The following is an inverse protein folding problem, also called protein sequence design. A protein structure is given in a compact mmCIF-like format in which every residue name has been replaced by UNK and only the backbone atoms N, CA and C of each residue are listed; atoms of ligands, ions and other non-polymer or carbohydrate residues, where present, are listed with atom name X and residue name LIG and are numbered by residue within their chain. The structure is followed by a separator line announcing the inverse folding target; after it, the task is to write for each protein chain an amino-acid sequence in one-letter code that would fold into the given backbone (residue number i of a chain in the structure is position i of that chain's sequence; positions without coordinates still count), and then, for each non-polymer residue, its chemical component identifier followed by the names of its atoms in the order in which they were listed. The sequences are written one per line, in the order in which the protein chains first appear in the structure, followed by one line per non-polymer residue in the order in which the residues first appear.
data_IF_529475577065
#
_entry.id   IF_529475577065
#
_cell.length_a   1.000
_cell.length_b   1.000
_cell.length_c   1.000
_cell.angle_alpha   90.00
_cell.angle_beta   90.00
_cell.angle_gamma   90.00
#
_symmetry.space_group_name_H-M   'P 1'
#
loop_
_entity.id
_entity.type
_entity.pdbx_description
1 polymer ?
#
# COMPACT_ATOMS: atom_id res chain seq x y z
N UNK A 1 4.71 64.87 -27.22
CA UNK A 1 3.92 64.04 -27.16
C UNK A 1 4.79 62.41 -26.52
N UNK A 2 4.78 62.59 -24.79
CA UNK A 2 5.35 61.23 -24.34
C UNK A 2 4.31 59.91 -24.22
N UNK A 3 4.77 59.22 -24.59
CA UNK A 3 4.18 57.85 -24.46
C UNK A 3 4.64 56.88 -23.23
N UNK A 4 3.73 57.06 -21.94
CA UNK A 4 3.88 56.08 -21.04
C UNK A 4 2.51 55.38 -21.34
N UNK A 5 2.77 53.71 -20.89
CA UNK A 5 2.90 53.21 -20.11
C UNK A 5 3.19 51.41 -20.58
N UNK A 6 4.82 50.95 -20.18
CA UNK A 6 4.11 49.16 -19.86
C UNK A 6 3.42 48.35 -19.37
N UNK A 7 2.39 47.73 -19.63
CA UNK A 7 1.50 46.69 -18.30
C UNK A 7 2.71 45.87 -17.92
N UNK A 8 3.20 46.34 -16.67
CA UNK A 8 4.16 45.35 -15.75
C UNK A 8 2.71 43.83 -15.85
N UNK A 9 3.09 42.89 -16.10
CA UNK A 9 2.06 41.69 -15.98
C UNK A 9 2.04 41.23 -14.44
N UNK A 10 1.38 41.72 -13.16
CA UNK A 10 1.57 41.84 -11.67
C UNK A 10 1.23 40.01 -11.63
N UNK A 11 1.70 39.21 -11.11
CA UNK A 11 1.74 37.66 -10.97
C UNK A 11 0.30 37.26 -9.68
N UNK A 12 -0.35 37.35 -10.16
CA UNK A 12 -2.10 36.65 -10.03
C UNK A 12 -1.58 35.66 -8.97
N UNK A 13 -1.37 35.98 -7.02
CA UNK A 13 -1.34 34.93 -6.71
C UNK A 13 -2.37 34.09 -6.06
N UNK A 14 -2.98 32.63 -6.98
CA UNK A 14 -3.36 32.01 -7.15
C UNK A 14 -3.99 31.12 -5.79
N UNK A 15 -4.29 31.33 -4.62
CA UNK A 15 -4.21 30.23 -3.26
C UNK A 15 -4.89 29.26 -3.63
N UNK A 16 -4.02 27.97 -4.29
CA UNK A 16 -5.10 26.82 -4.70
C UNK A 16 -5.03 26.22 -2.89
N UNK A 17 -6.22 26.00 -2.76
CA UNK A 17 -6.39 25.33 -1.35
C UNK A 17 -6.87 23.51 -2.28
N UNK A 18 -5.66 23.31 -2.25
CA UNK A 18 -5.86 21.74 -1.87
C UNK A 18 -6.54 20.95 -0.66
N UNK A 19 -7.87 20.35 -1.16
CA UNK A 19 -8.03 19.61 -0.07
C UNK A 19 -7.54 18.45 0.16
N UNK A 20 -7.70 18.70 1.87
CA UNK A 20 -6.69 17.25 2.17
C UNK A 20 -6.86 16.12 1.97
N UNK A 21 -6.05 15.24 1.55
CA UNK A 21 -5.87 14.35 -0.03
C UNK A 21 -7.29 13.40 1.17
N UNK A 22 -7.99 13.00 1.55
CA UNK A 22 -8.51 11.66 1.87
C UNK A 22 -7.77 11.12 2.33
N UNK A 23 -7.67 10.68 3.54
CA UNK A 23 -6.70 9.40 4.08
C UNK A 23 -7.04 8.15 3.46
N UNK A 24 -6.37 7.76 2.55
CA UNK A 24 -6.20 6.33 1.95
C UNK A 24 -5.77 5.58 2.90
N UNK A 25 -6.76 4.97 3.68
CA UNK A 25 -6.58 3.79 4.89
C UNK A 25 -5.68 2.58 4.01
N UNK A 26 -4.91 1.71 4.72
CA UNK A 26 -4.33 0.94 4.68
C UNK A 26 -5.46 -0.36 3.63
N UNK A 27 -6.00 -0.48 3.31
CA UNK A 27 -7.57 -1.52 2.34
C UNK A 27 -8.05 -0.59 1.49
N UNK A 28 -8.19 0.51 1.16
CA UNK A 28 -8.54 1.15 0.26
C UNK A 28 -8.29 0.68 -0.58
N UNK A 29 -8.92 0.29 -1.52
CA UNK A 29 -8.56 0.21 -3.23
C UNK A 29 -7.12 -0.84 -3.24
N UNK A 30 -6.87 -1.38 -2.44
CA UNK A 30 -5.41 -2.28 -2.42
C UNK A 30 -5.96 -4.02 -3.19
N UNK A 31 -7.37 -4.25 -2.91
CA UNK A 31 -7.57 -5.19 -3.51
C UNK A 31 -8.10 -4.71 -5.14
N UNK A 32 -7.79 -5.60 -6.01
CA UNK A 32 -8.27 -5.67 -7.19
C UNK A 32 -8.30 -7.27 -8.19
N UNK A 33 -9.43 -7.05 -8.92
CA UNK A 33 -9.32 -8.56 -9.83
C UNK A 33 -8.52 -9.06 -10.50
N UNK A 34 -7.76 -10.33 -10.54
CA UNK A 34 -6.47 -10.68 -11.29
C UNK A 34 -6.34 -9.83 -12.77
N UNK A 35 -4.99 -9.61 -13.30
CA UNK A 35 -4.60 -8.59 -14.12
C UNK A 35 -3.30 -9.83 -14.82
N UNK A 36 -3.90 -9.53 -15.72
CA UNK A 36 -2.61 -9.95 -17.26
C UNK A 36 -1.30 -8.98 -17.19
N UNK A 37 -1.24 -7.87 -16.15
CA UNK A 37 0.03 -7.25 -15.84
C UNK A 37 1.49 -7.89 -15.73
N UNK A 38 2.61 -7.42 -16.29
CA UNK A 38 3.43 -7.94 -16.00
C UNK A 38 4.85 -7.15 -15.69
N UNK A 39 4.11 -6.00 -15.34
CA UNK A 39 5.15 -5.18 -15.34
C UNK A 39 5.55 -4.41 -13.60
N UNK A 40 5.52 -5.51 -12.88
CA UNK A 40 5.49 -5.42 -11.11
C UNK A 40 5.52 -6.88 -10.88
N UNK A 41 6.58 -6.98 -9.94
CA UNK A 41 7.13 -8.58 -9.44
C UNK A 41 5.63 -9.30 -9.07
N UNK A 42 4.93 -10.06 -8.91
CA UNK A 42 4.36 -10.89 -8.79
C UNK A 42 4.46 -11.90 -7.66
N UNK A 43 3.49 -11.71 -6.21
CA UNK A 43 4.22 -12.75 -5.29
C UNK A 43 2.94 -13.97 -5.38
N UNK A 44 3.04 -14.67 -5.44
CA UNK A 44 2.01 -15.61 -5.08
C UNK A 44 2.39 -16.09 -3.30
N UNK A 45 0.94 -15.87 -2.91
CA UNK A 45 0.74 -16.54 -1.45
C UNK A 45 0.31 -17.59 -1.15
N UNK A 46 0.13 -18.76 -2.12
CA UNK A 46 0.01 -20.40 -2.00
C UNK A 46 1.30 -20.83 -1.99
N UNK A 47 2.62 -19.78 -2.52
CA UNK A 47 3.96 -20.17 -2.18
C UNK A 47 3.96 -20.89 -0.75
N UNK A 48 5.59 -21.28 -0.24
CA UNK A 48 5.42 -21.52 1.35
C UNK A 48 6.24 -19.72 2.49
N UNK A 49 5.42 -20.69 3.35
CA UNK A 49 5.97 -19.05 4.26
C UNK A 49 7.48 -18.20 4.45
N UNK A 50 8.63 -19.67 4.06
CA UNK A 50 9.73 -19.25 3.89
C UNK A 50 10.17 -18.76 2.56
N UNK A 51 9.51 -18.97 1.57
CA UNK A 51 9.43 -18.31 -0.17
C UNK A 51 8.87 -17.01 0.20
N UNK A 52 7.97 -16.58 0.60
CA UNK A 52 7.58 -15.49 1.07
C UNK A 52 7.85 -14.71 1.88
N UNK A 53 8.38 -14.74 2.59
CA UNK A 53 9.31 -13.90 3.81
C UNK A 53 10.83 -13.96 2.92
N UNK A 54 11.51 -14.28 1.95
CA UNK A 54 12.65 -14.31 1.65
C UNK A 54 12.47 -13.26 0.12
N UNK A 55 10.82 -13.34 -0.35
CA UNK A 55 11.03 -12.30 -1.39
C UNK A 55 10.49 -11.22 -0.52
N UNK A 56 9.89 -10.89 0.38
CA UNK A 56 9.69 -9.45 1.19
C UNK A 56 11.10 -8.72 1.74
N UNK A 57 11.85 -9.89 1.98
CA UNK A 57 12.79 -9.12 2.41
C UNK A 57 13.87 -8.84 1.53
N UNK A 58 13.96 -8.89 0.18
CA UNK A 58 14.64 -8.70 -0.85
C UNK A 58 13.39 -7.21 -1.63
N UNK A 59 12.32 -7.36 -1.57
CA UNK A 59 11.54 -6.57 -2.12
C UNK A 59 11.74 -5.22 -1.00
N UNK A 60 11.61 -4.96 -0.19
CA UNK A 60 11.30 -4.02 1.07
C UNK A 60 13.14 -3.06 0.63
N UNK A 61 13.98 -3.74 0.15
CA UNK A 61 15.25 -3.49 -0.65
C UNK A 61 15.29 -2.36 -1.95
N UNK A 62 14.35 -3.32 -2.71
CA UNK A 62 14.03 -2.67 -4.27
C UNK A 62 13.47 -1.47 -4.12
N UNK A 63 13.46 -0.67 -5.31
CA UNK A 63 13.03 0.61 -5.80
C UNK A 63 11.86 0.45 -6.31
N UNK A 64 11.15 -0.59 -6.15
CA UNK A 64 9.57 -1.02 -6.82
C UNK A 64 8.84 -1.89 -5.97
N UNK A 65 7.34 -1.52 -6.00
CA UNK A 65 6.83 -2.21 -5.59
C UNK A 65 6.14 -3.71 -6.21
N UNK A 66 5.36 -4.56 -5.61
CA UNK A 66 5.04 -5.57 -5.61
C UNK A 66 3.88 -6.03 -6.01
N UNK A 67 3.03 -7.11 -6.40
CA UNK A 67 1.64 -7.16 -6.45
C UNK A 67 1.38 -8.77 -5.78
N UNK A 68 1.09 -8.85 -4.77
CA UNK A 68 0.52 -9.76 -3.92
C UNK A 68 -0.98 -11.11 -4.83
N UNK A 69 -0.79 -12.37 -4.89
CA UNK A 69 -1.69 -12.98 -5.07
C UNK A 69 -2.77 -13.57 -4.19
N UNK A 70 -3.44 -13.82 -3.97
CA UNK A 70 -4.26 -14.96 -3.25
C UNK A 70 -5.91 -14.47 -3.32
N UNK A 71 -6.39 -16.26 -3.39
CA UNK A 71 -7.80 -15.50 -2.63
C UNK A 71 -8.27 -15.89 -1.06
N UNK A 72 -7.26 -16.11 -0.60
CA UNK A 72 -7.55 -16.09 1.13
C UNK A 72 -7.47 -14.65 1.88
N UNK A 73 -8.44 -14.20 2.30
CA UNK A 73 -8.58 -12.87 3.52
C UNK A 73 -7.31 -12.88 4.31
N UNK A 74 -7.08 -14.13 5.01
CA UNK A 74 -6.33 -14.59 6.08
C UNK A 74 -4.83 -14.33 5.52
N UNK A 75 -4.45 -14.97 4.46
CA UNK A 75 -3.42 -14.67 3.67
C UNK A 75 -3.12 -13.18 3.29
N UNK A 76 -4.10 -12.35 2.83
CA UNK A 76 -4.26 -11.27 2.35
C UNK A 76 -4.08 -10.43 3.34
N UNK A 77 -4.01 -10.63 4.72
CA UNK A 77 -3.76 -9.94 5.98
C UNK A 77 -2.29 -10.08 6.27
N UNK A 78 -1.87 -11.56 5.98
CA UNK A 78 -0.54 -12.08 6.92
C UNK A 78 0.15 -11.00 5.76
N UNK A 79 0.30 -10.86 4.57
CA UNK A 79 0.97 -10.53 3.39
C UNK A 79 1.27 -8.93 3.85
N UNK A 80 0.31 -8.47 4.20
CA UNK A 80 0.39 -6.76 4.75
C UNK A 80 0.90 -6.26 5.97
N UNK A 81 0.63 -7.60 7.07
CA UNK A 81 1.63 -7.67 8.29
C UNK A 81 3.16 -7.95 8.04
N UNK A 82 2.83 -8.46 7.40
CA UNK A 82 4.85 -9.11 7.09
C UNK A 82 5.53 -8.47 5.78
N UNK A 83 5.01 -7.44 4.82
CA UNK A 83 5.39 -6.16 4.37
C UNK A 83 5.64 -5.12 5.03
N UNK A 84 5.00 -4.63 6.02
CA UNK A 84 5.02 -4.06 7.28
C UNK A 84 6.39 -4.07 7.88
N UNK A 85 6.27 -5.51 8.47
CA UNK A 85 7.43 -5.92 9.51
C UNK A 85 8.61 -6.01 8.57
N UNK A 86 9.07 -6.26 7.30
CA UNK A 86 9.85 -6.39 5.79
C UNK A 86 10.30 -4.85 6.13
N UNK A 87 9.28 -3.53 6.39
CA UNK A 87 9.76 -2.14 6.33
C UNK A 87 10.40 -1.87 7.20
N UNK A 88 9.58 -2.29 8.60
CA UNK A 88 10.00 -1.69 9.94
C UNK A 88 11.22 -2.50 10.41
N UNK A 89 11.68 -3.83 9.13
CA UNK A 89 13.04 -4.62 9.71
C UNK A 89 12.66 -5.68 10.82
N UNK A 90 11.60 -5.79 11.24
CA UNK A 90 10.99 -7.22 11.99
C UNK A 90 10.80 -8.62 11.96
N UNK A 91 10.49 -9.49 12.20
CA UNK A 91 10.73 -10.56 11.99
C UNK A 91 9.38 -11.09 11.25
N UNK A 92 9.88 -11.30 9.95
CA UNK A 92 8.66 -11.71 8.60
C UNK A 92 8.04 -12.55 9.03
N UNK A 93 8.40 -13.89 9.45
CA UNK A 93 8.16 -14.84 9.53
C UNK A 93 7.24 -15.25 10.75
N UNK A 94 7.26 -14.52 11.72
CA UNK A 94 6.29 -14.24 12.91
C UNK A 94 5.55 -13.49 12.42
N UNK A 95 5.35 -12.22 11.22
CA UNK A 95 4.29 -11.63 11.39
C UNK A 95 2.97 -12.07 9.87
N UNK A 96 4.02 -13.08 9.05
CA UNK A 96 3.03 -14.06 8.47
C UNK A 96 2.30 -15.18 9.34
N UNK A 97 2.70 -15.48 10.18
CA UNK A 97 2.19 -16.55 10.87
C UNK A 97 1.12 -15.72 12.07
N UNK A 98 1.13 -14.84 12.51
CA UNK A 98 0.73 -13.94 13.72
C UNK A 98 0.82 -12.60 13.38
N UNK A 99 -0.36 -11.89 12.49
CA UNK A 99 -0.24 -10.65 12.14
C UNK A 99 -1.07 -9.99 13.12
N UNK A 100 -0.44 -8.91 13.43
CA UNK A 100 -0.21 -7.78 14.67
C UNK A 100 -1.60 -6.66 13.97
N UNK A 101 -2.78 -6.72 14.28
CA UNK A 101 -3.50 -6.13 14.11
C UNK A 101 -3.90 -4.86 14.54
N UNK A 102 -3.11 -4.59 16.06
CA UNK A 102 -3.13 -2.98 16.93
C UNK A 102 -2.25 -2.46 16.36
N UNK A 103 -0.88 -2.96 16.18
CA UNK A 103 -0.08 -2.51 15.19
C UNK A 103 0.01 -1.77 13.71
N UNK A 104 -0.67 -2.87 12.92
CA UNK A 104 -1.30 -2.38 11.59
C UNK A 104 -2.27 -0.92 11.35
N UNK A 105 -3.36 -0.87 12.42
CA UNK A 105 -3.85 0.35 13.12
C UNK A 105 -3.74 1.33 13.49
N UNK A 106 -2.71 1.14 14.29
CA UNK A 106 -1.59 2.13 15.03
C UNK A 106 -0.52 2.96 13.63
N UNK A 107 -0.11 2.21 12.79
CA UNK A 107 0.20 3.30 11.41
C UNK A 107 0.40 4.29 11.18
N UNK A 108 0.94 5.37 11.37
CA UNK A 108 0.95 6.47 10.77
C UNK A 108 0.75 6.43 9.64
N UNK A 109 -0.02 7.41 8.67
CA UNK A 109 -0.13 8.11 7.91
C UNK A 109 1.43 7.70 6.71
N UNK A 110 2.56 8.23 6.74
CA UNK A 110 3.72 7.45 5.99
C UNK A 110 3.59 6.34 5.88
N UNK A 111 3.51 5.59 7.24
CA UNK A 111 4.17 4.25 7.51
C UNK A 111 2.74 3.33 6.31
N UNK A 112 1.92 3.94 5.96
CA UNK A 112 0.55 3.16 4.99
C UNK A 112 1.07 3.45 3.73
N UNK A 113 1.37 4.59 3.72
CA UNK A 113 2.16 5.33 2.35
C UNK A 113 3.08 4.16 1.95
N UNK A 114 4.31 4.34 2.94
CA UNK A 114 5.26 3.44 2.63
C UNK A 114 5.19 1.81 2.23
N UNK A 115 3.86 1.27 2.73
CA UNK A 115 3.58 -0.37 2.67
C UNK A 115 2.52 -0.26 1.55
N UNK A 116 2.13 0.68 1.00
CA UNK A 116 1.28 0.66 -0.05
C UNK A 116 2.20 0.94 -1.20
N UNK A 117 2.90 1.54 -1.30
CA UNK A 117 3.85 1.95 -2.07
C UNK A 117 4.89 0.45 -2.44
N UNK A 118 5.14 -0.03 -1.86
CA UNK A 118 6.04 -1.36 -1.86
C UNK A 118 4.69 -2.63 -2.27
N UNK A 119 4.09 -2.87 -1.68
CA UNK A 119 2.25 -3.65 -1.55
C UNK A 119 1.53 -3.01 -2.48
N UNK A 120 1.46 -3.09 -3.96
CA UNK A 120 0.70 -1.96 -4.46
C UNK A 120 -0.67 -2.59 -4.50
N UNK A 121 -0.73 -3.88 -4.85
CA UNK A 121 -2.49 -4.15 -4.96
C UNK A 121 -2.17 -5.59 -4.45
N UNK A 122 -3.37 -6.23 -3.62
CA UNK A 122 -3.86 -7.57 -3.97
C UNK A 122 -4.53 -7.97 -4.85
N UNK A 123 -3.93 -8.77 -5.81
CA UNK A 123 -5.07 -9.53 -6.59
C UNK A 123 -5.50 -10.68 -6.40
N UNK A 124 -6.74 -11.31 -6.90
CA UNK A 124 -7.85 -12.03 -6.37
C UNK A 124 -8.81 -12.24 -7.39
N UNK A 125 -9.59 -13.16 -7.43
CA UNK A 125 -11.13 -14.14 -8.24
C UNK A 125 -11.75 -13.56 -6.77
N UNK A 126 -11.63 -13.64 -5.83
CA UNK A 126 -12.49 -13.10 -4.65
C UNK A 126 -12.41 -12.26 -4.05
N UNK A 127 -12.93 -11.26 -4.70
CA UNK A 127 -12.54 -9.80 -3.89
C UNK A 127 -13.37 -9.42 -2.72
N UNK A 128 -14.26 -10.29 -2.59
CA UNK A 128 -15.82 -10.03 -1.09
C UNK A 128 -14.64 -10.72 -0.29
N UNK A 129 -14.20 -12.24 -0.12
CA UNK A 129 -13.55 -12.79 0.76
C UNK A 129 -12.26 -12.01 1.00
N UNK A 130 -11.50 -11.86 0.25
CA UNK A 130 -10.07 -10.62 0.55
C UNK A 130 -10.38 -9.34 1.35
N UNK A 131 -11.75 -8.76 0.77
CA UNK A 131 -11.84 -7.64 1.29
C UNK A 131 -12.43 -7.78 2.89
N UNK A 132 -13.14 -8.66 2.92
CA UNK A 132 -13.97 -9.02 4.44
C UNK A 132 -12.64 -9.63 5.24
N UNK A 133 -11.46 -10.22 4.61
CA UNK A 133 -10.42 -10.49 5.68
C UNK A 133 -9.77 -9.20 6.02
N UNK A 134 -9.59 -8.47 5.49
CA UNK A 134 -9.09 -7.03 5.58
C UNK A 134 -10.10 -5.88 6.97
N UNK A 135 -11.32 -6.14 6.31
CA UNK A 135 -12.04 -5.13 6.93
C UNK A 135 -12.00 -4.65 8.66
N UNK A 136 -10.84 -6.12 9.41
CA UNK A 136 -10.41 -5.96 10.36
C UNK A 136 -9.52 -4.75 10.65
N UNK A 137 -8.72 -4.06 9.49
CA UNK A 137 -8.15 -3.51 9.64
C UNK A 137 -8.62 -1.76 9.74
N UNK A 138 -9.40 -1.88 9.33
CA UNK A 138 -10.71 -0.24 9.26
C UNK A 138 -11.54 -0.31 10.20
N UNK A 139 -12.04 -1.56 10.88
CA UNK A 139 -13.13 -1.05 12.18
C UNK A 139 -12.43 -1.23 13.57
N UNK A 140 -11.32 0.10 13.32
CA UNK A 140 -11.09 0.51 14.54
C UNK A 140 -10.39 2.18 14.71
N UNK A 141 -10.84 2.80 13.22
CA UNK A 141 -10.34 3.88 12.65
C UNK A 141 -11.57 4.87 12.62
#
# INVERSE_FOLDING_TARGET
MPHDVSPHSEPVLVSLSVPPAARRGLVTGLVRAVSERTDLPVLDLAADDAEVAAFLARIAHADTGFVARTDSGDRALAVVAATAAALCGEDIRAALAMPDIEFLRGLSAPAEDAVRDVLTAIETGEPDAVGSGLSVLEAGR
#
